data_IF_870221550138
#
_entry.id   IF_870221550138
#
_cell.length_a   1.000
_cell.length_b   1.000
_cell.length_c   1.000
_cell.angle_alpha   90.00
_cell.angle_beta   90.00
_cell.angle_gamma   90.00
#
_symmetry.space_group_name_H-M   'P 1'
#
loop_
_entity.id
_entity.type
_entity.pdbx_description
1 polymer ?
#
# COMPACT_ATOMS: atom_id res chain seq x y z
N UNK A 1 29.20 -26.54 9.97
CA UNK A 1 28.30 -24.95 9.64
C UNK A 1 29.48 -24.31 10.93
N UNK A 2 30.24 -23.64 9.83
CA UNK A 2 30.99 -22.46 10.28
C UNK A 2 30.29 -21.65 10.85
N UNK A 3 30.07 -21.30 12.43
CA UNK A 3 29.78 -19.83 12.62
C UNK A 3 29.06 -18.69 11.83
N UNK A 4 30.03 -18.47 10.84
CA UNK A 4 29.61 -17.17 9.69
C UNK A 4 28.46 -17.70 8.86
N UNK A 5 28.37 -19.17 8.99
CA UNK A 5 27.15 -19.61 7.97
C UNK A 5 25.82 -19.38 8.82
N UNK A 6 25.94 -19.77 9.84
CA UNK A 6 25.26 -19.98 10.78
C UNK A 6 24.50 -18.68 11.21
N UNK A 7 25.68 -17.62 11.92
CA UNK A 7 25.21 -15.89 11.74
C UNK A 7 24.16 -15.53 10.45
N UNK A 8 25.00 -16.06 9.31
CA UNK A 8 24.15 -15.82 8.27
C UNK A 8 22.74 -16.41 7.96
N UNK A 9 22.62 -17.31 8.22
CA UNK A 9 21.32 -17.76 7.96
C UNK A 9 20.18 -17.36 9.11
N UNK A 10 20.51 -17.19 10.43
CA UNK A 10 19.51 -16.48 11.38
C UNK A 10 19.49 -14.41 10.31
N UNK A 11 19.98 -14.25 10.02
CA UNK A 11 19.97 -13.11 9.30
C UNK A 11 18.86 -13.12 8.87
N UNK A 12 19.26 -13.64 7.58
CA UNK A 12 18.38 -14.10 6.51
C UNK A 12 16.87 -14.14 6.77
N UNK A 13 16.62 -14.69 7.78
CA UNK A 13 15.04 -15.31 8.61
C UNK A 13 14.74 -13.83 8.76
N UNK A 14 15.52 -12.98 10.04
CA UNK A 14 14.81 -12.06 10.65
C UNK A 14 14.44 -11.29 9.48
N UNK A 15 15.93 -10.78 8.39
CA UNK A 15 15.05 -10.39 7.73
C UNK A 15 14.12 -10.38 6.82
N UNK A 16 13.60 -11.68 6.44
CA UNK A 16 12.12 -12.08 6.11
C UNK A 16 11.20 -12.06 6.64
N UNK A 17 11.20 -11.92 7.67
CA UNK A 17 10.47 -11.61 8.70
C UNK A 17 9.88 -9.88 8.44
N UNK A 18 11.11 -9.45 8.92
CA UNK A 18 10.74 -7.95 8.59
C UNK A 18 10.03 -7.43 7.38
N UNK A 19 10.59 -8.07 6.12
CA UNK A 19 10.11 -8.03 4.92
C UNK A 19 8.23 -8.19 4.92
N UNK A 20 7.95 -9.48 5.76
CA UNK A 20 6.95 -9.70 5.79
C UNK A 20 6.10 -8.94 6.55
N UNK A 21 6.66 -8.41 7.72
CA UNK A 21 5.76 -7.51 8.23
C UNK A 21 5.68 -6.09 7.63
N UNK A 22 6.43 -5.22 6.54
CA UNK A 22 6.46 -4.48 6.48
C UNK A 22 5.57 -4.52 4.93
N UNK A 23 5.81 -6.14 4.36
CA UNK A 23 4.35 -5.86 3.46
C UNK A 23 2.80 -5.78 3.98
N UNK A 24 3.20 -6.44 5.25
CA UNK A 24 1.37 -6.47 5.34
C UNK A 24 0.74 -5.02 5.92
N UNK A 25 1.84 -4.33 6.47
CA UNK A 25 1.56 -2.66 7.06
C UNK A 25 1.25 -2.10 5.99
N UNK A 26 1.95 -2.46 4.71
CA UNK A 26 1.78 -1.81 3.48
C UNK A 26 0.37 -2.01 2.51
N UNK A 27 -0.24 -3.66 3.12
CA UNK A 27 -1.07 -3.93 2.72
C UNK A 27 -2.23 -2.68 3.79
N UNK A 28 -2.11 -2.95 4.80
CA UNK A 28 -3.18 -2.51 5.86
C UNK A 28 -3.10 -0.83 5.97
N UNK A 29 -2.42 -0.45 4.89
CA UNK A 29 -2.02 1.34 5.21
C UNK A 29 -3.08 2.00 3.64
N UNK A 30 -3.95 3.04 4.57
CA UNK A 30 -4.86 3.67 4.12
C UNK A 30 -4.53 4.81 3.03
N UNK A 31 -3.25 5.38 3.33
CA UNK A 31 -2.72 6.42 2.77
C UNK A 31 -1.84 5.97 1.78
N UNK A 32 -2.06 5.32 0.79
CA UNK A 32 -1.27 4.94 -0.41
C UNK A 32 -1.46 6.13 -1.85
N UNK A 33 -1.84 6.87 -1.49
CA UNK A 33 -2.12 7.92 -2.52
C UNK A 33 -3.24 9.51 -1.71
N UNK A 34 -2.65 10.22 -1.41
CA UNK A 34 -3.57 11.46 -1.28
C UNK A 34 -3.98 12.50 -1.85
N UNK A 35 -4.92 13.01 -2.13
CA UNK A 35 -5.61 13.61 -3.35
C UNK A 35 -6.36 14.47 -2.43
N UNK A 36 -6.12 16.31 -3.33
CA UNK A 36 -6.77 17.27 -2.32
C UNK A 36 -7.71 17.78 -3.73
N UNK A 37 -8.70 17.69 -3.78
CA UNK A 37 -9.69 17.89 -4.53
C UNK A 37 -10.33 19.46 -4.20
N UNK A 38 -10.20 20.56 -5.05
CA UNK A 38 -10.99 21.65 -4.80
C UNK A 38 -11.74 21.98 -5.58
N UNK A 39 -12.29 22.67 -5.21
CA UNK A 39 -14.13 22.68 -6.47
C UNK A 39 -14.12 23.83 -6.51
N UNK A 40 -13.78 24.08 -8.18
CA UNK A 40 -13.77 25.65 -8.76
C UNK A 40 -15.39 26.19 -8.31
N UNK A 41 -15.89 27.14 -7.78
CA UNK A 41 -17.33 27.68 -8.25
C UNK A 41 -17.52 28.92 -8.96
N UNK A 42 -17.75 28.49 -10.20
CA UNK A 42 -17.61 29.72 -10.90
C UNK A 42 -19.26 30.54 -10.36
N UNK A 43 -18.54 31.56 -9.98
CA UNK A 43 -19.53 32.40 -9.31
C UNK A 43 -20.16 33.50 -10.51
N UNK A 44 -20.73 33.46 -11.07
CA UNK A 44 -21.35 34.44 -12.07
C UNK A 44 -21.18 35.98 -12.10
N UNK A 45 -20.66 36.13 -10.68
CA UNK A 45 -21.12 37.72 -10.97
C UNK A 45 -19.49 38.33 -10.08
N UNK A 46 -18.39 38.90 -11.07
CA UNK A 46 -17.15 39.41 -11.02
C UNK A 46 -16.45 40.19 -10.02
N UNK A 47 -16.58 40.31 -8.89
CA UNK A 47 -15.84 41.31 -7.82
C UNK A 47 -16.12 40.78 -6.38
N UNK A 48 -16.46 39.74 -5.90
CA UNK A 48 -16.84 39.70 -4.49
C UNK A 48 -16.84 38.35 -3.75
N UNK A 49 -15.19 38.46 -3.10
CA UNK A 49 -15.02 36.79 -2.21
C UNK A 49 -14.40 36.23 -2.75
N UNK A 50 -13.26 36.22 -3.29
CA UNK A 50 -12.13 35.25 -3.09
C UNK A 50 -11.18 35.09 -2.44
N UNK A 51 -11.13 36.22 -1.37
CA UNK A 51 -10.26 35.78 -0.30
C UNK A 51 -11.18 35.03 0.95
N UNK A 52 -12.60 35.48 0.87
CA UNK A 52 -13.38 34.80 2.21
C UNK A 52 -13.51 33.17 1.54
N UNK A 53 -13.75 32.62 1.10
CA UNK A 53 -13.83 31.21 0.81
C UNK A 53 -12.35 30.52 0.48
N UNK A 54 -10.99 31.00 0.93
CA UNK A 54 -10.26 30.43 0.85
C UNK A 54 -10.12 29.37 2.00
N UNK A 55 -10.10 27.69 1.81
CA UNK A 55 -10.72 26.75 2.47
C UNK A 55 -12.36 26.31 2.84
N UNK A 56 -13.04 27.35 2.15
CA UNK A 56 -14.27 26.62 2.29
C UNK A 56 -15.09 25.47 2.10
N UNK A 57 -14.12 25.42 0.29
CA UNK A 57 -14.60 24.49 -0.78
C UNK A 57 -13.34 23.48 -0.89
N UNK A 58 -12.33 22.96 -0.31
CA UNK A 58 -11.69 21.69 0.06
C UNK A 58 -12.29 20.76 0.65
N UNK A 59 -11.31 19.36 -0.49
CA UNK A 59 -11.40 17.86 0.20
C UNK A 59 -10.28 17.57 0.25
N UNK A 60 -10.35 16.38 0.91
CA UNK A 60 -9.23 15.65 1.06
C UNK A 60 -9.55 14.27 0.87
N UNK A 61 -8.81 13.47 0.17
CA UNK A 61 -9.58 12.26 -0.40
C UNK A 61 -7.49 11.08 -0.34
N UNK A 62 -7.80 10.18 0.73
CA UNK A 62 -7.04 9.35 0.90
C UNK A 62 -7.51 7.72 0.27
N UNK A 63 -6.61 7.34 -0.65
CA UNK A 63 -6.82 5.94 -1.08
C UNK A 63 -5.36 4.90 -0.56
N UNK A 64 -6.11 3.72 0.16
CA UNK A 64 -5.55 2.96 0.31
C UNK A 64 -5.86 1.75 -0.74
N UNK A 65 -5.18 0.36 -0.70
CA UNK A 65 -5.31 -0.55 -1.62
C UNK A 65 -6.94 -1.21 -2.07
N UNK A 66 -7.55 -1.46 -0.45
CA UNK A 66 -8.81 -1.74 -0.59
C UNK A 66 -9.90 -0.68 0.15
N UNK A 67 -9.42 0.23 1.25
CA UNK A 67 -10.25 1.04 1.53
C UNK A 67 -9.68 2.47 0.69
N UNK A 68 -10.79 3.62 0.87
CA UNK A 68 -10.33 4.59 0.91
C UNK A 68 -10.78 6.04 2.24
N UNK A 69 -10.93 7.25 2.15
CA UNK A 69 -10.75 7.52 3.15
C UNK A 69 -11.69 9.32 2.16
N UNK A 70 -12.27 9.32 2.69
CA UNK A 70 -12.97 11.10 2.43
C UNK A 70 -13.50 12.10 3.31
N UNK A 71 -12.65 13.29 2.82
CA UNK A 71 -13.03 14.41 4.04
C UNK A 71 -13.74 15.80 2.85
N UNK A 72 -14.73 15.73 2.59
CA UNK A 72 -15.16 16.85 1.93
C UNK A 72 -15.77 18.04 2.26
N UNK A 73 -15.41 19.25 1.62
CA UNK A 73 -16.29 20.54 2.74
C UNK A 73 -16.74 21.18 1.62
N UNK A 74 -17.70 20.96 1.26
CA UNK A 74 -19.06 21.74 0.55
C UNK A 74 -19.64 23.05 1.10
N UNK A 75 -18.72 23.54 2.06
CA UNK A 75 -18.78 25.09 2.68
C UNK A 75 -19.90 24.76 3.57
N UNK A 76 -20.77 23.97 4.16
CA UNK A 76 -21.23 23.93 5.54
C UNK A 76 -20.60 23.08 6.64
N UNK A 77 -19.11 23.01 6.31
CA UNK A 77 -18.14 21.69 7.31
C UNK A 77 -17.70 20.63 6.59
N UNK A 78 -16.37 19.79 7.54
CA UNK A 78 -16.28 18.97 6.89
C UNK A 78 -16.79 17.29 6.89
N UNK A 79 -17.20 16.87 5.87
CA UNK A 79 -17.76 15.46 6.02
C UNK A 79 -17.07 14.10 5.60
N UNK A 80 -16.73 13.46 6.50
CA UNK A 80 -15.72 12.22 6.54
C UNK A 80 -17.25 11.29 5.93
N UNK A 81 -16.36 10.58 5.06
CA UNK A 81 -17.17 9.23 4.60
C UNK A 81 -16.08 8.08 3.94
N UNK A 82 -16.21 6.95 4.17
CA UNK A 82 -15.57 5.94 3.93
C UNK A 82 -16.02 5.00 2.57
N UNK A 83 -14.98 4.70 1.39
CA UNK A 83 -15.72 4.38 0.47
C UNK A 83 -14.34 2.56 0.04
N UNK A 84 -15.12 1.94 -0.44
CA UNK A 84 -14.06 0.88 -0.87
C UNK A 84 -13.59 0.99 -2.26
N UNK A 85 -12.41 0.88 -2.64
CA UNK A 85 -11.92 1.26 -3.87
C UNK A 85 -12.71 0.70 -4.96
N UNK A 86 -12.42 -0.89 -5.11
CA UNK A 86 -13.15 -1.52 -5.61
C UNK A 86 -14.35 -0.85 -6.72
N UNK A 87 -15.40 -0.65 -5.74
CA UNK A 87 -16.59 0.05 -6.33
C UNK A 87 -16.21 1.61 -6.76
N UNK A 88 -15.35 2.44 -6.33
CA UNK A 88 -15.18 3.42 -6.47
C UNK A 88 -14.36 3.57 -7.93
N UNK A 89 -13.93 2.39 -8.32
CA UNK A 89 -13.12 2.02 -9.56
C UNK A 89 -13.95 1.81 -10.43
N UNK A 90 -15.05 0.93 -10.19
CA UNK A 90 -15.71 0.52 -11.29
C UNK A 90 -16.83 1.57 -11.29
N UNK A 91 -16.91 2.90 -11.02
CA UNK A 91 -17.90 3.94 -11.16
C UNK A 91 -17.35 4.56 -11.46
N UNK A 92 -15.94 5.14 -11.73
CA UNK A 92 -15.48 6.29 -12.32
C UNK A 92 -13.83 5.27 -12.63
N UNK A 93 -13.78 4.92 -14.14
CA UNK A 93 -12.54 4.11 -14.70
C UNK A 93 -11.61 5.11 -14.81
N UNK A 94 -11.83 6.47 -15.06
CA UNK A 94 -10.87 7.66 -15.22
C UNK A 94 -9.85 8.06 -13.96
N UNK A 95 -10.26 7.44 -13.14
CA UNK A 95 -9.67 8.02 -11.24
C UNK A 95 -8.34 7.03 -11.60
N UNK A 96 -8.08 5.79 -11.75
CA UNK A 96 -7.24 4.93 -11.41
C UNK A 96 -7.28 3.58 -12.72
N UNK A 97 -6.33 3.16 -13.03
CA UNK A 97 -6.52 2.27 -14.05
C UNK A 97 -6.63 1.06 -13.42
N UNK A 98 -7.32 0.20 -13.71
CA UNK A 98 -7.91 -1.35 -13.04
C UNK A 98 -6.80 -2.41 -13.21
N UNK A 99 -6.36 -2.19 -14.51
CA UNK A 99 -5.04 -3.61 -14.25
C UNK A 99 -3.86 -3.16 -13.25
N UNK A 100 -3.85 -1.93 -13.31
CA UNK A 100 -2.56 -1.39 -12.49
C UNK A 100 -2.79 -1.98 -10.74
N UNK A 101 -4.24 -1.56 -10.85
CA UNK A 101 -4.51 -1.36 -9.16
C UNK A 101 -4.35 -3.72 -9.13
N UNK A 102 -5.22 -3.99 -9.74
CA UNK A 102 -5.06 -5.56 -10.21
C UNK A 102 -3.60 -6.12 -9.49
N UNK A 103 -2.92 -5.55 -10.76
CA UNK A 103 -1.72 -6.52 -10.77
C UNK A 103 -0.58 -6.02 -9.76
N UNK A 104 -0.84 -5.01 -8.87
CA UNK A 104 -0.53 -4.29 -7.20
C UNK A 104 -1.03 -5.17 -6.40
N UNK A 105 -2.50 -5.97 -6.32
CA UNK A 105 -2.59 -6.94 -5.19
C UNK A 105 -2.06 -8.33 -5.40
N UNK A 106 -2.10 -8.90 -6.67
CA UNK A 106 -1.44 -9.84 -7.38
C UNK A 106 -0.40 -10.08 -7.06
N UNK A 107 0.65 -8.82 -7.14
CA UNK A 107 2.55 -8.45 -6.88
C UNK A 107 2.48 -9.16 -5.42
N UNK A 108 1.88 -8.40 -4.92
CA UNK A 108 1.88 -8.14 -3.26
C UNK A 108 1.43 -9.51 -2.57
N UNK A 109 0.47 -10.19 -3.30
CA UNK A 109 0.40 -11.70 -2.72
C UNK A 109 0.99 -13.04 -2.89
N UNK A 110 1.76 -12.45 -3.88
CA UNK A 110 3.01 -13.41 -4.69
C UNK A 110 4.17 -13.44 -3.91
N UNK A 111 4.52 -12.02 -3.65
CA UNK A 111 5.50 -11.86 -2.53
C UNK A 111 5.20 -12.32 -1.19
N UNK A 112 4.09 -12.36 -0.41
CA UNK A 112 3.99 -12.59 0.80
C UNK A 112 4.01 -14.14 0.85
N UNK A 113 3.55 -15.18 -0.74
CA UNK A 113 4.12 -16.35 -1.00
C UNK A 113 5.14 -16.42 -0.44
N UNK A 114 6.56 -15.84 -1.05
CA UNK A 114 7.56 -16.29 -1.67
C UNK A 114 7.97 -15.96 -0.63
N UNK A 115 7.65 -15.04 0.21
CA UNK A 115 8.62 -14.71 1.80
C UNK A 115 7.41 -15.47 2.82
N UNK A 116 6.77 -16.12 2.37
CA UNK A 116 6.76 -17.66 3.51
C UNK A 116 7.20 -18.53 3.41
N UNK A 117 7.30 -19.11 2.22
CA UNK A 117 8.50 -20.17 1.48
C UNK A 117 9.45 -20.22 1.78
N UNK A 118 10.50 -18.53 1.65
CA UNK A 118 11.90 -18.46 2.04
C UNK A 118 11.78 -18.35 3.34
N UNK A 119 10.87 -17.86 4.46
CA UNK A 119 11.24 -18.21 6.00
C UNK A 119 11.07 -19.60 5.96
N UNK A 120 10.32 -20.27 5.63
CA UNK A 120 10.05 -21.98 5.90
C UNK A 120 11.80 -22.46 5.94
N UNK A 121 12.16 -22.02 4.44
CA UNK A 121 13.52 -22.54 4.13
C UNK A 121 14.67 -22.02 4.69
N UNK A 122 14.55 -20.90 5.07
CA UNK A 122 15.81 -20.56 6.14
C UNK A 122 15.46 -20.98 7.20
N UNK A 123 14.20 -20.92 8.21
CA UNK A 123 14.21 -22.32 9.30
C UNK A 123 14.50 -23.52 9.18
N UNK A 124 14.79 -24.39 8.26
CA UNK A 124 14.86 -25.60 7.95
C UNK A 124 16.71 -25.57 7.86
N UNK A 125 16.88 -24.64 7.11
CA UNK A 125 18.61 -24.76 7.26
C UNK A 125 19.29 -24.18 8.29
N UNK A 126 18.40 -23.53 9.12
CA UNK A 126 19.08 -23.12 10.66
C UNK A 126 18.95 -23.93 11.47
N UNK A 127 18.34 -25.15 11.48
CA UNK A 127 17.81 -26.51 12.79
C UNK A 127 18.14 -27.50 12.10
N UNK A 128 18.24 -28.20 10.37
CA UNK A 128 18.76 -29.27 10.04
C UNK A 128 19.98 -28.69 9.41
N UNK A 129 21.15 -30.37 9.03
CA UNK A 129 22.35 -29.83 8.58
C UNK A 129 22.16 -29.60 7.19
N UNK A 130 23.16 -28.05 6.58
CA UNK A 130 22.30 -27.51 5.43
C UNK A 130 22.24 -28.85 4.64
N UNK A 131 21.50 -28.30 3.62
CA UNK A 131 21.25 -29.27 2.42
C UNK A 131 22.05 -28.72 1.48
N UNK A 132 23.40 -29.13 1.49
CA UNK A 132 24.39 -28.66 0.59
C UNK A 132 23.54 -28.62 -0.79
N UNK A 133 23.96 -27.89 -1.76
CA UNK A 133 23.42 -27.53 -3.67
C UNK A 133 23.86 -28.60 -3.90
N UNK A 134 22.62 -29.02 -4.93
CA UNK A 134 23.35 -30.66 -5.55
C UNK A 134 25.22 -30.25 -5.94
N UNK A 135 25.63 -31.72 -5.57
CA UNK A 135 26.69 -31.72 -5.60
C UNK A 135 27.31 -32.04 -7.16
N UNK A 136 27.56 -30.17 -7.85
CA UNK A 136 28.15 -30.52 -8.83
C UNK A 136 29.75 -30.45 -8.35
N UNK A 137 30.66 -32.17 -8.44
CA UNK A 137 31.62 -32.18 -8.43
C UNK A 137 32.62 -31.61 -9.57
N UNK A 138 33.58 -30.67 -9.38
CA UNK A 138 34.59 -30.70 -9.82
C UNK A 138 35.94 -30.50 -8.73
#
# INVERSE_FOLDING_TARGET
MDLVQRVFTFLTFFVCCGCLAFLTVSLATQEWIEAKPVMLVYVSNDSLHLAENEGKFRGEVSFGLFHGKKTLNYGLGPRHSTFSVKDELQKNPALMIFGLWLVTVLGISLAVLFGLVSCIFAIVNSVMTPVETITGRT
#
